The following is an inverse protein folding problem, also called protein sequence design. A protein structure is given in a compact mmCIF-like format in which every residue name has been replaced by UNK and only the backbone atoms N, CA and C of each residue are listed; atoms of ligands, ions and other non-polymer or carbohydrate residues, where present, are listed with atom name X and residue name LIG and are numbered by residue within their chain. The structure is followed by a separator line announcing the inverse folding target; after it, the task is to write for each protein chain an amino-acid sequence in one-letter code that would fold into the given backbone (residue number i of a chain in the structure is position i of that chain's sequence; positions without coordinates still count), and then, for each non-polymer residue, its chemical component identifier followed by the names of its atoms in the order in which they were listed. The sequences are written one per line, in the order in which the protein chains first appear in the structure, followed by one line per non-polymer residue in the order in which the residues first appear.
data_IF_945213587625
#
_entry.id   IF_945213587625
#
_cell.length_a   1.000
_cell.length_b   1.000
_cell.length_c   1.000
_cell.angle_alpha   90.00
_cell.angle_beta   90.00
_cell.angle_gamma   90.00
#
_symmetry.space_group_name_H-M   'P 1'
#
loop_
_entity.id
_entity.type
_entity.pdbx_description
1 polymer ?
#
# COMPACT_ATOMS: atom_id res chain seq x y z
N UNK A 1 -5.15 -9.96 11.71
CA UNK A 1 -3.79 -9.92 11.14
C UNK A 1 -3.16 -10.44 9.56
N UNK A 2 -2.85 -9.39 8.86
CA UNK A 2 -2.24 -9.54 7.36
C UNK A 2 -1.60 -10.75 7.19
N UNK A 3 -1.90 -11.72 6.18
CA UNK A 3 -1.28 -12.74 5.80
C UNK A 3 -0.48 -12.02 4.95
N UNK A 4 0.72 -11.97 5.31
CA UNK A 4 1.73 -11.74 4.02
C UNK A 4 1.97 -12.74 3.20
N UNK A 5 1.52 -13.94 3.80
CA UNK A 5 2.18 -15.34 2.71
C UNK A 5 1.35 -15.32 1.10
N UNK A 6 0.32 -14.54 0.67
CA UNK A 6 0.18 -14.75 -0.22
C UNK A 6 0.80 -13.07 -1.29
N UNK A 7 1.63 -12.60 -0.43
CA UNK A 7 2.62 -11.61 -1.76
C UNK A 7 3.81 -12.86 -1.69
N UNK A 8 3.78 -12.19 -3.45
CA UNK A 8 5.04 -13.30 -3.96
C UNK A 8 6.57 -12.76 -3.32
N UNK A 9 7.32 -13.59 -3.28
CA UNK A 9 8.42 -13.73 -2.74
C UNK A 9 9.61 -12.86 -3.48
N UNK A 10 9.35 -12.29 -4.47
CA UNK A 10 10.30 -11.34 -5.10
C UNK A 10 9.07 -10.49 -6.35
N UNK A 11 9.35 -9.33 -6.81
CA UNK A 11 8.36 -9.09 -7.88
C UNK A 11 8.90 -7.53 -8.39
N UNK A 12 8.33 -6.73 -9.24
CA UNK A 12 8.16 -5.60 -9.82
C UNK A 12 7.28 -4.58 -9.04
N UNK A 13 7.72 -3.37 -8.20
CA UNK A 13 6.50 -2.76 -7.70
C UNK A 13 5.50 -2.50 -8.35
N UNK A 14 5.74 -1.86 -9.75
CA UNK A 14 4.90 -1.77 -10.80
C UNK A 14 3.53 -2.74 -10.84
N UNK A 15 4.03 -3.80 -10.15
CA UNK A 15 2.90 -5.20 -10.62
C UNK A 15 2.33 -5.83 -9.38
N UNK A 16 2.93 -5.00 -8.02
CA UNK A 16 2.67 -5.64 -6.83
C UNK A 16 1.45 -5.23 -6.21
N UNK A 17 0.90 -4.31 -6.86
CA UNK A 17 -0.64 -3.90 -6.41
C UNK A 17 0.28 -2.98 -5.27
N UNK A 18 -1.12 -2.42 -3.95
CA UNK A 18 -1.22 -1.51 -3.44
C UNK A 18 -0.25 -1.82 -2.20
N UNK A 19 -0.03 -2.60 -1.40
CA UNK A 19 1.17 -3.34 -0.73
C UNK A 19 2.53 -2.98 -1.43
N UNK A 20 3.26 -3.62 -2.64
CA UNK A 20 4.28 -2.95 -3.01
C UNK A 20 4.50 -1.36 -3.27
N UNK A 21 3.51 -0.58 -3.30
CA UNK A 21 3.57 0.69 -3.25
C UNK A 21 3.66 1.53 -2.00
N UNK A 22 3.12 0.89 -1.17
CA UNK A 22 3.30 1.28 0.66
C UNK A 22 4.99 0.67 0.61
N UNK A 23 5.27 -0.25 0.28
CA UNK A 23 6.82 -0.50 0.23
C UNK A 23 7.69 0.30 0.07
N UNK A 24 7.38 0.41 -1.51
CA UNK A 24 8.00 1.10 -1.59
C UNK A 24 7.80 2.63 -1.46
N UNK A 25 6.87 3.57 -0.88
CA UNK A 25 6.74 4.73 -0.29
C UNK A 25 7.68 4.70 0.80
N UNK A 26 7.71 3.95 2.01
CA UNK A 26 8.55 4.03 3.09
C UNK A 26 10.04 3.60 2.74
N UNK A 27 10.14 2.73 1.54
CA UNK A 27 11.81 2.60 1.24
C UNK A 27 12.41 3.84 0.68
N UNK A 28 11.60 5.03 0.09
CA UNK A 28 11.81 6.27 -0.62
C UNK A 28 11.98 6.85 0.66
N UNK A 29 10.76 6.90 1.37
CA UNK A 29 10.96 8.12 2.89
C UNK A 29 12.26 7.95 3.70
N UNK A 30 12.92 6.72 3.47
CA UNK A 30 14.07 6.06 4.86
C UNK A 30 15.01 6.25 4.11
N UNK A 31 15.52 6.44 2.88
CA UNK A 31 16.59 6.44 2.04
C UNK A 31 16.59 7.96 1.70
N UNK A 32 15.38 8.62 1.80
CA UNK A 32 15.27 10.39 2.06
C UNK A 32 16.10 11.14 0.82
N UNK A 33 16.35 10.64 -0.57
CA UNK A 33 16.39 11.42 -1.64
C UNK A 33 15.03 11.33 -2.30
N UNK A 34 14.75 12.45 -2.89
CA UNK A 34 13.30 13.33 -3.35
C UNK A 34 13.37 12.12 -5.32
N UNK A 35 14.02 11.99 -5.76
CA UNK A 35 14.25 11.47 -7.03
C UNK A 35 14.34 9.86 -6.96
N UNK A 36 14.67 9.08 -5.86
CA UNK A 36 14.74 7.86 -5.93
C UNK A 36 13.51 6.89 -5.77
N UNK A 37 13.55 6.29 -6.32
CA UNK A 37 12.20 5.33 -6.69
C UNK A 37 12.93 3.82 -6.41
N UNK A 38 11.63 2.94 -5.65
CA UNK A 38 12.63 1.48 -5.67
C UNK A 38 11.39 0.78 -6.81
N UNK A 39 11.85 -0.10 -7.48
CA UNK A 39 11.81 -0.65 -9.00
C UNK A 39 11.54 -2.14 -8.63
N UNK A 40 12.12 -2.77 -7.22
CA UNK A 40 11.91 -4.29 -7.47
C UNK A 40 12.04 -4.34 -5.62
N UNK A 41 11.60 -5.84 -5.33
CA UNK A 41 11.49 -5.86 -3.94
C UNK A 41 11.51 -7.59 -3.64
N UNK A 42 12.10 -7.91 -2.96
CA UNK A 42 12.43 -8.97 -2.53
C UNK A 42 11.97 -9.56 -1.14
N UNK A 43 11.23 -10.48 -0.57
CA UNK A 43 11.02 -10.98 0.57
C UNK A 43 12.04 -11.95 1.10
N UNK A 44 13.09 -10.76 2.09
CA UNK A 44 14.22 -11.70 2.61
C UNK A 44 14.37 -12.33 3.82
N UNK A 45 13.30 -12.77 4.38
CA UNK A 45 13.11 -12.78 5.97
C UNK A 45 11.29 -12.67 6.13
N UNK A 46 10.64 -13.86 7.06
CA UNK A 46 9.33 -13.48 7.22
C UNK A 46 9.12 -12.43 8.26
N UNK A 47 9.98 -11.61 8.39
CA UNK A 47 9.55 -10.11 8.93
C UNK A 47 10.34 -8.74 8.05
N UNK A 48 10.75 -8.97 7.31
CA UNK A 48 11.44 -8.22 6.63
C UNK A 48 11.57 -8.20 5.33
N UNK A 49 11.63 -7.20 4.20
CA UNK A 49 11.27 -7.04 2.79
C UNK A 49 12.07 -6.22 1.96
N UNK A 50 13.57 -6.83 1.24
CA UNK A 50 14.35 -5.58 0.78
C UNK A 50 14.04 -4.55 -0.43
N UNK A 51 14.03 -4.02 -1.09
CA UNK A 51 13.73 -3.27 -2.17
C UNK A 51 14.85 -2.35 -2.64
N UNK A 52 14.92 -2.68 -4.17
CA UNK A 52 15.87 -2.11 -4.94
C UNK A 52 15.91 -1.14 -5.52
N UNK A 53 16.43 0.23 -5.61
CA UNK A 53 15.85 1.04 -6.46
C UNK A 53 17.13 2.02 -7.10
N UNK A 54 16.82 3.05 -7.28
CA UNK A 54 17.53 4.43 -7.93
C UNK A 54 17.26 5.87 -8.42
N UNK A 55 18.18 6.60 -8.62
CA UNK A 55 17.32 7.68 -8.99
C UNK A 55 17.05 8.00 -10.61
N UNK A 56 15.42 8.13 -10.05
CA UNK A 56 14.67 7.80 -11.56
C UNK A 56 14.94 9.19 -12.42
N UNK A 57 15.22 9.22 -14.00
CA UNK A 57 15.19 10.47 -14.45
C UNK A 57 14.15 9.90 -16.01
N UNK A 58 13.13 10.72 -16.47
CA UNK A 58 12.70 10.67 -17.39
C UNK A 58 13.30 11.62 -18.49
N UNK A 59 13.33 10.53 -19.58
CA UNK A 59 13.96 11.28 -20.48
C UNK A 59 13.29 11.18 -21.47
N UNK A 60 12.72 11.58 -22.64
CA UNK A 60 12.12 11.25 -23.99
C UNK A 60 10.61 10.40 -23.55
N UNK A 61 10.05 10.62 -22.36
CA UNK A 61 8.60 10.10 -21.94
C UNK A 61 8.78 8.42 -21.27
N UNK A 62 10.18 8.41 -21.05
CA UNK A 62 10.88 7.03 -20.58
C UNK A 62 11.27 7.36 -19.23
N UNK A 63 10.39 6.71 -18.30
CA UNK A 63 11.19 6.53 -17.19
C UNK A 63 12.00 5.42 -17.22
N UNK A 64 13.95 6.30 -16.43
CA UNK A 64 14.86 5.26 -16.64
C UNK A 64 15.38 5.18 -14.85
N UNK A 65 16.05 4.34 -14.48
CA UNK A 65 16.83 4.24 -12.75
C UNK A 65 18.11 3.99 -13.51
N UNK A 66 18.22 5.66 -12.99
CA UNK A 66 20.01 6.30 -13.33
C UNK A 66 20.64 4.55 -12.05
N UNK A 67 21.62 4.66 -12.53
CA UNK A 67 23.04 4.03 -11.70
C UNK A 67 23.90 4.84 -10.86
N UNK A 68 24.09 5.17 -9.27
CA UNK A 68 24.12 3.48 -9.22
C UNK A 68 22.88 2.75 -8.33
N UNK A 69 22.18 1.63 -8.50
CA UNK A 69 21.09 1.22 -7.23
C UNK A 69 21.65 0.91 -6.65
N UNK A 70 20.81 1.05 -5.55
CA UNK A 70 21.04 0.40 -4.05
C UNK A 70 19.59 -0.45 -3.13
N UNK A 71 19.98 -1.16 -2.05
CA UNK A 71 19.01 -1.91 -1.65
C UNK A 71 18.68 -1.26 -0.78
N UNK A 72 17.21 -1.37 0.09
CA UNK A 72 17.04 -0.38 1.12
C UNK A 72 16.10 -2.07 2.13
N UNK A 73 16.11 -2.58 2.99
CA UNK A 73 15.44 -2.96 4.05
C UNK A 73 14.14 -2.32 4.76
N UNK A 74 13.05 -3.27 4.59
CA UNK A 74 11.94 -2.28 5.35
C UNK A 74 11.35 -3.59 6.86
N UNK A 75 10.96 -3.62 7.69
CA UNK A 75 10.31 -4.22 8.61
C UNK A 75 8.84 -4.58 7.65
N UNK A 76 8.32 -5.30 7.77
CA UNK A 76 6.79 -5.45 7.19
C UNK A 76 6.01 -5.38 8.60
N UNK A 77 6.39 -5.19 9.52
CA UNK A 77 5.33 -4.17 10.42
C UNK A 77 5.37 -2.50 10.35
N UNK A 78 5.81 -2.35 9.91
CA UNK A 78 6.23 -0.78 9.05
C UNK A 78 5.31 -0.55 8.06
N UNK A 79 4.99 -1.82 7.47
CA UNK A 79 4.27 -2.12 6.01
C UNK A 79 2.66 -2.03 6.30
N UNK A 80 2.72 -2.88 7.83
CA UNK A 80 1.09 -3.36 8.28
C UNK A 80 1.06 -1.59 9.02
N UNK A 81 1.42 -0.72 9.81
CA UNK A 81 1.20 -0.25 10.22
C UNK A 81 0.69 1.82 9.07
N UNK A 82 1.48 1.15 8.17
CA UNK A 82 1.34 2.34 7.26
C UNK A 82 -0.05 1.82 6.30
N UNK A 83 -0.45 0.95 6.27
CA UNK A 83 -1.52 -0.20 5.77
C UNK A 83 -2.67 0.34 6.69
N UNK A 84 -2.58 0.61 7.85
CA UNK A 84 -3.81 0.87 8.61
C UNK A 84 -3.87 2.56 8.65
N UNK A 85 -2.65 3.19 8.73
CA UNK A 85 -2.63 4.50 9.04
C UNK A 85 -3.71 4.88 7.69
N UNK A 86 -3.41 4.07 6.43
CA UNK A 86 -4.07 4.27 4.96
C UNK A 86 -5.09 3.92 5.26
N UNK A 87 -5.92 3.37 5.87
CA UNK A 87 -7.34 3.02 5.89
C UNK A 87 -7.69 1.38 5.20
N UNK A 88 -6.50 0.78 4.60
CA UNK A 88 -6.75 -0.48 3.92
C UNK A 88 -6.99 -1.67 4.99
N UNK A 89 -6.44 -1.06 6.05
CA UNK A 89 -7.08 -2.53 7.04
C UNK A 89 -8.20 -1.63 8.27
N UNK A 90 -9.10 -2.76 8.63
CA UNK A 90 -9.71 -2.19 9.97
C UNK A 90 -9.14 -2.59 10.86
N UNK A 91 -8.91 -0.99 11.48
CA UNK A 91 -8.72 -0.86 12.78
C UNK A 91 -10.11 -1.26 13.84
N UNK A 92 -9.77 -2.31 14.30
CA UNK A 92 -10.82 -2.23 15.67
C UNK A 92 -11.27 -1.22 16.14
N UNK A 93 -12.60 -1.14 16.44
CA UNK A 93 -12.94 0.51 16.83
C UNK A 93 -12.37 0.68 17.83
N UNK A 94 -11.65 1.50 18.24
CA UNK A 94 -11.29 2.36 19.44
C UNK A 94 -12.44 2.65 19.89
N UNK A 95 -12.55 2.21 21.19
CA UNK A 95 -14.04 3.17 22.32
C UNK A 95 -13.36 3.99 22.76
N UNK A 96 -13.55 5.48 21.77
CA UNK A 96 -13.05 6.01 22.65
C UNK A 96 -14.30 6.50 23.44
N UNK A 97 -13.26 6.34 24.95
CA UNK A 97 -14.29 6.41 26.26
C UNK A 97 -13.99 8.25 26.60
N UNK A 98 -15.37 8.82 26.41
CA UNK A 98 -15.55 10.14 26.47
C UNK A 98 -15.09 10.36 27.59
N UNK A 99 -13.94 11.36 28.30
CA UNK A 99 -14.51 11.85 29.66
C UNK A 99 -15.29 13.43 29.52
N UNK A 100 -16.43 13.20 30.27
CA UNK A 100 -17.30 14.39 30.50
C UNK A 100 -16.39 15.32 31.35
N UNK A 101 -16.35 16.68 30.76
CA UNK A 101 -16.23 17.90 31.64
C UNK A 101 -16.42 18.92 30.96
N UNK A 102 -17.81 19.42 32.34
CA UNK A 102 -18.59 20.51 31.60
C UNK A 102 -17.80 21.88 32.40
N UNK A 103 -18.27 22.70 31.55
CA UNK A 103 -18.86 23.90 31.83
C UNK A 103 -17.86 24.97 31.64
N UNK A 104 -18.34 26.07 30.49
CA UNK A 104 -18.26 27.65 30.95
C UNK A 104 -17.51 28.46 30.17
N UNK A 105 -17.34 29.00 29.26
CA UNK A 105 -17.35 30.29 28.65
C UNK A 105 -16.36 31.50 28.70
N UNK A 106 -15.91 31.47 27.16
CA UNK A 106 -15.67 32.80 26.95
C UNK A 106 -15.18 33.27 25.48
N UNK A 107 -16.06 34.29 24.56
CA UNK A 107 -15.63 34.60 23.90
C UNK A 107 -14.01 35.37 23.12
N UNK A 108 -13.51 35.20 21.75
CA UNK A 108 -13.59 36.09 20.56
C UNK A 108 -13.06 35.63 19.62
N UNK A 109 -13.40 35.51 18.30
CA UNK A 109 -12.81 35.30 16.95
C UNK A 109 -11.53 35.42 16.93
N UNK A 110 -10.87 34.47 15.96
CA UNK A 110 -10.20 34.74 14.89
C UNK A 110 -10.19 33.77 13.26
N UNK A 111 -10.23 34.27 12.35
CA UNK A 111 -10.65 33.65 11.12
C UNK A 111 -9.87 32.65 11.27
N UNK A 112 -10.36 31.53 10.46
CA UNK A 112 -9.41 30.19 9.94
C UNK A 112 -10.35 29.92 8.52
N UNK A 113 -9.59 29.76 7.47
CA UNK A 113 -10.30 29.38 6.54
C UNK A 113 -10.10 28.29 6.51
N UNK A 114 -11.20 27.86 6.60
CA UNK A 114 -12.33 26.27 6.23
C UNK A 114 -11.75 26.01 4.86
N UNK A 115 -10.58 24.68 4.74
CA UNK A 115 -10.45 24.92 3.26
C UNK A 115 -11.99 23.41 3.36
N UNK A 116 -12.77 23.46 2.22
CA UNK A 116 -13.76 22.08 1.97
C UNK A 116 -12.75 20.80 1.87
N UNK A 117 -13.13 20.20 2.86
CA UNK A 117 -12.72 18.52 2.79
C UNK A 117 -13.42 18.16 1.04
N UNK A 118 -12.70 17.94 0.46
CA UNK A 118 -13.76 17.13 -0.48
C UNK A 118 -13.85 15.95 0.18
N UNK A 119 -15.18 15.17 -0.26
CA UNK A 119 -15.94 14.50 0.30
C UNK A 119 -14.79 12.79 -0.64
N UNK A 120 -14.71 12.52 0.26
CA UNK A 120 -13.73 10.94 -0.03
C UNK A 120 -14.86 10.44 -1.28
N UNK A 121 -14.18 10.18 -2.16
CA UNK A 121 -14.96 9.89 -3.57
C UNK A 121 -15.39 8.16 -3.03
N UNK A 122 -16.95 8.34 -3.01
CA UNK A 122 -17.41 6.84 -3.02
C UNK A 122 -16.77 5.59 -4.03
N UNK A 123 -16.10 4.86 -3.59
CA UNK A 123 -15.26 3.74 -3.78
C UNK A 123 -16.70 2.69 -3.85
N UNK A 124 -17.20 2.10 -4.64
CA UNK A 124 -18.16 0.82 -5.44
C UNK A 124 -17.00 -0.18 -5.03
N UNK A 125 -17.42 -0.63 -4.29
CA UNK A 125 -16.55 -2.18 -4.34
C UNK A 125 -16.98 -3.43 -4.72
N UNK A 126 -16.61 -4.43 -5.80
CA UNK A 126 -17.81 -5.48 -6.22
C UNK A 126 -16.33 -6.77 -6.00
N UNK A 127 -17.35 -7.48 -4.70
CA UNK A 127 -16.76 -9.01 -4.61
C UNK A 127 -17.14 -10.00 -5.44
N UNK A 128 -15.88 -10.67 -6.02
CA UNK A 128 -15.93 -11.58 -6.88
C UNK A 128 -15.56 -12.95 -6.25
N UNK A 129 -16.39 -14.09 -6.34
CA UNK A 129 -16.19 -15.02 -6.30
C UNK A 129 -15.80 -16.37 -7.01
N UNK A 130 -14.98 -16.71 -7.51
CA UNK A 130 -14.58 -17.40 -8.86
C UNK A 130 -14.32 -18.75 -8.48
N UNK A 131 -15.17 -19.44 -9.33
CA UNK A 131 -14.50 -21.01 -8.92
C UNK A 131 -13.23 -21.25 -9.16
N UNK A 132 -12.14 -22.00 -8.74
CA UNK A 132 -10.72 -22.38 -8.56
C UNK A 132 -10.45 -23.81 -9.21
N UNK A 133 -9.15 -23.85 -10.16
CA UNK A 133 -8.89 -25.07 -10.41
C UNK A 133 -8.62 -25.79 -8.96
N UNK A 134 -8.42 -27.33 -9.07
CA UNK A 134 -8.36 -28.36 -8.15
C UNK A 134 -6.70 -28.52 -7.85
N UNK A 135 -6.29 -28.23 -8.76
CA UNK A 135 -4.72 -28.22 -8.61
C UNK A 135 -4.24 -26.51 -7.83
N UNK A 136 -3.61 -27.22 -6.58
CA UNK A 136 -2.83 -25.93 -6.08
C UNK A 136 -2.22 -25.09 -6.58
N UNK A 137 -1.39 -25.54 -7.88
CA UNK A 137 -0.23 -24.76 -8.64
C UNK A 137 -1.21 -23.95 -9.09
N UNK A 138 -1.77 -24.39 -10.38
CA UNK A 138 -3.02 -23.27 -11.14
C UNK A 138 -3.85 -22.64 -10.14
N UNK A 139 -4.10 -22.93 -8.76
CA UNK A 139 -4.83 -21.84 -7.92
C UNK A 139 -4.04 -21.10 -7.83
N UNK A 140 -2.55 -20.97 -7.04
CA UNK A 140 -1.55 -20.21 -6.67
C UNK A 140 -0.99 -19.04 -8.15
N UNK A 141 -1.12 -20.11 -9.25
CA UNK A 141 -0.96 -18.74 -10.42
C UNK A 141 -1.88 -17.74 -10.86
N UNK A 142 -3.40 -18.37 -10.57
CA UNK A 142 -4.41 -17.59 -10.93
C UNK A 142 -4.42 -16.50 -10.17
N UNK A 143 -4.30 -16.97 -8.38
CA UNK A 143 -4.68 -15.64 -7.59
C UNK A 143 -3.39 -14.48 -8.34
N UNK A 144 -1.85 -14.97 -8.80
CA UNK A 144 -1.08 -14.28 -8.78
C UNK A 144 -0.52 -13.03 -10.14
N UNK A 145 -1.80 -14.04 -11.10
CA UNK A 145 -2.54 -13.49 -12.75
C UNK A 145 -3.41 -11.95 -11.31
N UNK A 146 -4.23 -12.36 -11.00
CA UNK A 146 -5.34 -11.44 -10.46
C UNK A 146 -4.88 -10.33 -9.73
N UNK A 147 -3.60 -10.86 -8.95
CA UNK A 147 -2.87 -9.37 -8.02
C UNK A 147 -1.86 -8.53 -9.04
N UNK A 148 -1.61 -9.22 -10.34
CA UNK A 148 -0.60 -8.70 -10.77
C UNK A 148 -1.04 -7.44 -11.83
N UNK A 149 -2.34 -8.00 -12.52
CA UNK A 149 -3.36 -7.27 -13.26
C UNK A 149 -4.49 -6.27 -12.15
N UNK A 150 -3.32 -5.21 -12.08
CA UNK A 150 -4.03 -4.39 -11.63
C UNK A 150 -5.17 -3.71 -12.21
N UNK A 151 -5.67 -3.79 -13.10
CA UNK A 151 -6.82 -3.49 -14.05
C UNK A 151 -7.71 -5.01 -14.68
N UNK A 152 -8.95 -5.18 -14.35
CA UNK A 152 -10.20 -5.72 -14.74
C UNK A 152 -10.93 -5.06 -15.03
N UNK A 153 -10.99 -5.05 -16.18
CA UNK A 153 -12.10 -4.25 -16.85
C UNK A 153 -12.65 -2.72 -17.10
N UNK A 154 -11.14 -2.32 -16.39
CA UNK A 154 -11.77 -0.54 -15.68
C UNK A 154 -11.87 -0.73 -13.88
N UNK A 155 -11.60 -1.95 -13.52
CA UNK A 155 -11.99 -1.75 -11.65
C UNK A 155 -10.47 -2.04 -11.41
N UNK A 156 -10.12 -1.64 -10.50
CA UNK A 156 -8.73 -1.31 -9.95
C UNK A 156 -8.84 -2.81 -8.75
N UNK A 157 -7.81 -3.88 -9.15
CA UNK A 157 -7.62 -4.89 -8.00
C UNK A 157 -7.39 -4.81 -7.07
N UNK A 158 -8.15 -4.25 -5.58
CA UNK A 158 -7.64 -4.17 -4.07
C UNK A 158 -7.01 -5.22 -3.21
N UNK A 159 -7.64 -6.16 -3.67
CA UNK A 159 -7.20 -7.39 -2.78
C UNK A 159 -7.63 -8.55 -3.33
N UNK A 160 -7.03 -10.02 -3.30
CA UNK A 160 -7.22 -11.45 -3.48
C UNK A 160 -6.90 -12.27 -2.67
N UNK A 161 -7.98 -13.03 -2.14
CA UNK A 161 -7.34 -14.06 -1.07
C UNK A 161 -7.80 -15.36 -1.28
N UNK A 162 -7.33 -16.34 -0.84
CA UNK A 162 -8.03 -17.89 -1.45
C UNK A 162 -9.27 -18.00 -0.17
N UNK A 163 -10.30 -18.71 -0.15
CA UNK A 163 -11.02 -19.55 0.94
C UNK A 163 -10.62 -20.50 1.14
#
# INVERSE_FOLDING_TARGET
MIDFSEMLPVGMVAHGGQVAQIMAEIAKRQRGLPDWEAFHYEKISDSAVELTGGIVSTASGTKRWLEPHDCITIPLAAVVAEMQKQGLLETAPQVTSLPMKANSSNTTDAVGISNPATPPAEYHYLHLKLALPQDPTQRQKLLQSLHLQADLMGASVVACHLE
#
